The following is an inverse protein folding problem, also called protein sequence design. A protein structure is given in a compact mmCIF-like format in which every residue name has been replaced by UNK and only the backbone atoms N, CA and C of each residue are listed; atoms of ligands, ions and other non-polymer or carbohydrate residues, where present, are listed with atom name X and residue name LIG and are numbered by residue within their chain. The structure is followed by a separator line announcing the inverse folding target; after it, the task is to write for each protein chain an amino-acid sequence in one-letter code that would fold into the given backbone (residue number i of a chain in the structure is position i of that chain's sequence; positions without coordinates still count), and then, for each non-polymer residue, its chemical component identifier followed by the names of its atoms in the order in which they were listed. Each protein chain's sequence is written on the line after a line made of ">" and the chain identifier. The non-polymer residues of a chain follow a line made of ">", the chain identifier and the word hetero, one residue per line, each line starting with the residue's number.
data_IF_098555276339
#
_entry.id   IF_098555276339
#
_cell.length_a   1.000
_cell.length_b   1.000
_cell.length_c   1.000
_cell.angle_alpha   90.00
_cell.angle_beta   90.00
_cell.angle_gamma   90.00
#
_symmetry.space_group_name_H-M   'P 1'
#
loop_
_entity.id
_entity.type
_entity.pdbx_description
1 polymer ?
#
# COMPACT_ATOMS: atom_id res chain seq x y z
N UNK A 1 -18.00 -8.05 -18.48
CA UNK A 1 -18.23 -8.11 -19.03
C UNK A 1 -18.78 -9.49 -18.38
N UNK A 2 -18.04 -10.18 -17.21
CA UNK A 2 -18.16 -10.69 -16.32
C UNK A 2 -17.94 -10.46 -14.98
N UNK A 3 -17.65 -9.71 -14.63
CA UNK A 3 -17.26 -8.95 -13.32
C UNK A 3 -17.92 -7.51 -13.54
N UNK A 4 -19.04 -7.71 -12.31
CA UNK A 4 -19.13 -6.32 -11.68
C UNK A 4 -18.19 -5.54 -10.56
N UNK A 5 -18.00 -4.26 -10.64
CA UNK A 5 -16.80 -3.62 -9.66
C UNK A 5 -17.44 -2.86 -8.49
N UNK A 6 -17.27 -2.74 -7.62
CA UNK A 6 -17.98 -2.20 -6.29
C UNK A 6 -17.19 -1.53 -5.36
N UNK A 7 -16.98 0.10 -5.40
CA UNK A 7 -15.78 0.95 -5.02
C UNK A 7 -16.83 1.51 -3.97
N UNK A 8 -16.49 0.62 -2.36
CA UNK A 8 -16.85 2.10 -1.43
C UNK A 8 -15.49 2.71 -1.35
N UNK A 9 -16.31 4.17 -0.90
CA UNK A 9 -14.79 4.80 -0.36
C UNK A 9 -15.74 5.80 0.94
N UNK A 10 -14.96 6.61 1.57
CA UNK A 10 -15.88 7.59 2.30
C UNK A 10 -16.20 8.73 1.91
N UNK A 11 -17.47 9.23 1.80
CA UNK A 11 -17.85 10.32 1.69
C UNK A 11 -17.39 11.80 2.11
N UNK A 12 -16.93 12.54 0.98
CA UNK A 12 -15.78 14.17 1.35
C UNK A 12 -14.74 13.92 2.24
N UNK A 13 -14.22 12.30 2.49
CA UNK A 13 -12.92 12.15 3.17
C UNK A 13 -11.70 11.72 2.10
N UNK A 14 -11.98 11.91 0.93
CA UNK A 14 -10.66 11.82 -0.49
C UNK A 14 -10.55 12.88 -0.91
N UNK A 15 -8.98 12.77 -1.10
CA UNK A 15 -9.01 14.10 -1.97
C UNK A 15 -9.48 14.48 -3.33
N UNK A 16 -9.66 15.38 -4.12
CA UNK A 16 -10.72 15.26 -5.35
C UNK A 16 -10.66 14.70 -6.18
N UNK A 17 -8.68 14.63 -6.62
CA UNK A 17 -8.00 13.77 -7.75
C UNK A 17 -8.46 12.25 -7.15
N UNK A 18 -8.28 12.06 -5.75
CA UNK A 18 -8.58 10.48 -6.26
C UNK A 18 -9.84 10.11 -5.85
N UNK A 19 -10.98 10.78 -5.56
CA UNK A 19 -12.63 10.61 -5.80
C UNK A 19 -13.29 10.60 -7.18
N UNK A 20 -12.28 11.44 -7.91
CA UNK A 20 -12.67 11.81 -9.50
C UNK A 20 -11.64 10.59 -10.17
N UNK A 21 -11.11 9.95 -9.58
CA UNK A 21 -10.07 8.82 -10.42
C UNK A 21 -11.29 7.67 -10.18
N UNK A 22 -11.42 7.59 -9.17
CA UNK A 22 -12.77 6.44 -9.06
C UNK A 22 -14.03 6.49 -9.26
N UNK A 23 -14.20 7.68 -9.67
CA UNK A 23 -16.20 8.04 -9.58
C UNK A 23 -16.27 8.91 -11.09
N UNK A 24 -14.75 8.52 -11.91
CA UNK A 24 -15.43 9.36 -13.18
C UNK A 24 -14.98 8.58 -14.22
N UNK A 25 -14.33 7.01 -13.85
CA UNK A 25 -14.68 6.08 -15.16
C UNK A 25 -16.36 5.14 -15.24
N UNK A 26 -16.70 5.32 -16.22
CA UNK A 26 -18.23 5.00 -16.85
C UNK A 26 -17.91 3.82 -17.13
N UNK A 27 -18.83 3.08 -17.10
CA UNK A 27 -19.09 1.49 -17.22
C UNK A 27 -20.67 0.74 -16.54
N UNK A 28 -21.20 0.52 -17.20
CA UNK A 28 -22.27 -0.57 -16.58
C UNK A 28 -22.35 -1.65 -15.75
N UNK A 29 -20.52 -1.66 -15.33
CA UNK A 29 -20.46 -2.61 -14.43
C UNK A 29 -19.63 -2.28 -13.41
N UNK A 30 -19.38 -0.42 -13.58
CA UNK A 30 -18.66 -0.26 -12.48
C UNK A 30 -19.79 0.97 -11.23
N UNK A 31 -19.78 0.59 -10.29
CA UNK A 31 -20.62 0.71 -8.84
C UNK A 31 -19.66 1.74 -7.93
N UNK A 32 -19.62 3.29 -7.89
CA UNK A 32 -19.15 3.85 -6.51
C UNK A 32 -19.78 3.83 -5.35
N UNK A 33 -19.65 3.77 -4.05
CA UNK A 33 -20.56 3.80 -3.39
C UNK A 33 -19.62 4.57 -2.51
N UNK A 34 -20.24 5.95 -1.88
CA UNK A 34 -19.68 6.89 -0.86
C UNK A 34 -20.53 6.67 0.43
N UNK A 35 -19.91 6.28 1.29
CA UNK A 35 -20.60 5.95 2.41
C UNK A 35 -19.72 7.26 3.78
N UNK A 36 -21.37 7.31 3.96
CA UNK A 36 -21.42 8.89 5.22
C UNK A 36 -20.56 7.90 6.55
N UNK A 37 -18.86 8.08 6.34
CA UNK A 37 -18.15 7.38 7.19
C UNK A 37 -16.91 7.72 7.10
N UNK A 38 -16.06 7.16 7.50
CA UNK A 38 -14.64 6.98 7.20
C UNK A 38 -13.72 5.81 6.29
N UNK A 39 -12.74 5.58 6.25
CA UNK A 39 -12.28 4.76 5.77
C UNK A 39 -11.92 3.09 6.51
N UNK A 40 -11.87 3.10 7.76
CA UNK A 40 -12.37 1.99 8.54
C UNK A 40 -13.56 1.51 8.63
N UNK A 41 -14.66 2.27 8.56
CA UNK A 41 -16.07 2.26 8.20
C UNK A 41 -16.11 1.07 6.44
N UNK A 42 -15.52 2.02 5.97
CA UNK A 42 -15.74 1.24 4.50
C UNK A 42 -15.20 -0.44 4.45
N UNK A 43 -13.77 -0.20 5.23
CA UNK A 43 -13.11 -1.57 5.02
C UNK A 43 -13.67 -2.27 5.87
N UNK A 44 -14.48 -1.90 7.25
CA UNK A 44 -15.11 -2.89 7.61
C UNK A 44 -16.10 -3.58 7.54
N UNK A 45 -17.14 -2.34 6.63
CA UNK A 45 -18.11 -3.43 5.59
C UNK A 45 -18.17 -3.89 4.37
N UNK A 46 -16.26 -3.89 4.07
CA UNK A 46 -16.13 -5.06 2.91
C UNK A 46 -15.91 -6.08 3.42
N UNK A 47 -14.82 -6.24 4.87
CA UNK A 47 -14.90 -7.47 5.71
C UNK A 47 -15.91 -8.15 5.94
N UNK A 48 -16.50 -7.52 6.56
CA UNK A 48 -18.14 -7.82 7.18
C UNK A 48 -18.49 -8.39 5.91
N UNK A 49 -18.94 -8.05 4.44
CA UNK A 49 -19.83 -8.69 3.24
C UNK A 49 -18.78 -9.94 2.84
N UNK A 50 -17.73 -9.96 3.04
CA UNK A 50 -16.28 -11.01 2.88
C UNK A 50 -16.90 -12.71 3.95
N UNK A 51 -17.30 -12.17 5.16
CA UNK A 51 -17.70 -12.67 5.90
C UNK A 51 -18.90 -13.12 5.68
N UNK A 52 -19.86 -12.71 5.40
CA UNK A 52 -21.00 -13.57 5.50
C UNK A 52 -21.72 -12.59 3.62
N UNK A 53 -22.17 -13.71 2.88
CA UNK A 53 -22.23 -13.45 1.36
C UNK A 53 -23.92 -13.96 1.32
N UNK A 54 -24.43 -14.40 2.27
CA UNK A 54 -25.77 -15.05 1.81
C UNK A 54 -26.35 -14.28 1.20
N UNK A 55 -26.38 -12.40 1.30
CA UNK A 55 -27.14 -11.58 0.24
C UNK A 55 -26.66 -11.44 -0.82
N UNK A 56 -25.63 -12.49 -1.38
CA UNK A 56 -26.19 -12.90 -2.77
C UNK A 56 -27.04 -14.32 -3.31
N UNK A 57 -27.48 -14.71 -2.84
CA UNK A 57 -27.87 -15.67 -3.11
C UNK A 57 -27.10 -16.91 -3.63
N UNK A 58 -25.80 -17.18 -3.45
CA UNK A 58 -24.94 -17.88 -4.02
C UNK A 58 -24.70 -18.35 -5.21
N UNK A 59 -24.97 -16.97 -5.80
CA UNK A 59 -24.91 -17.39 -7.44
C UNK A 59 -23.95 -16.78 -7.90
N UNK A 60 -23.47 -16.00 -6.95
CA UNK A 60 -21.99 -15.34 -7.22
C UNK A 60 -21.31 -15.07 -5.60
N UNK A 61 -19.90 -14.42 -6.41
CA UNK A 61 -19.05 -14.60 -5.35
C UNK A 61 -18.03 -13.22 -5.36
N UNK A 62 -17.70 -12.75 -4.46
CA UNK A 62 -16.76 -11.50 -3.72
C UNK A 62 -15.61 -11.90 -3.93
N UNK A 63 -14.89 -11.21 -4.61
CA UNK A 63 -13.09 -11.08 -5.10
C UNK A 63 -13.00 -9.62 -4.46
N UNK A 64 -11.76 -9.60 -3.61
CA UNK A 64 -11.40 -8.82 -3.01
C UNK A 64 -10.13 -8.08 -4.39
N UNK A 65 -10.49 -6.63 -4.89
CA UNK A 65 -9.36 -6.08 -5.57
C UNK A 65 -8.41 -5.40 -4.49
N UNK A 66 -8.27 -5.56 -3.31
CA UNK A 66 -7.29 -4.53 -2.53
C UNK A 66 -5.92 -5.20 -2.38
N UNK A 67 -5.24 -4.68 -1.18
CA UNK A 67 -3.86 -5.38 -1.43
C UNK A 67 -3.45 -6.45 -0.65
N UNK A 68 -4.46 -7.21 -0.31
CA UNK A 68 -4.43 -8.64 0.41
C UNK A 68 -4.59 -9.64 -0.41
N UNK A 69 -5.25 -9.30 -2.20
CA UNK A 69 -5.55 -9.89 -3.23
C UNK A 69 -3.82 -10.52 -3.66
N UNK A 70 -3.78 -12.21 -3.67
CA UNK A 70 -2.66 -12.51 -3.98
C UNK A 70 -2.08 -12.20 -5.73
N UNK A 71 -3.08 -11.96 -6.77
CA UNK A 71 -2.93 -11.93 -8.18
C UNK A 71 -2.21 -10.58 -7.81
N UNK A 72 -2.84 -9.61 -6.94
CA UNK A 72 -2.08 -8.06 -6.88
C UNK A 72 -0.47 -8.21 -6.56
N UNK A 73 -0.47 -8.64 -5.77
CA UNK A 73 1.35 -9.46 -5.33
C UNK A 73 2.02 -9.95 -6.47
N UNK A 74 1.20 -11.28 -6.76
CA UNK A 74 2.26 -11.35 -8.19
C UNK A 74 2.20 -10.44 -9.16
N UNK A 75 1.50 -9.43 -9.81
CA UNK A 75 1.88 -8.61 -10.92
C UNK A 75 2.72 -7.34 -10.14
N UNK A 76 3.07 -7.24 -8.67
CA UNK A 76 4.07 -6.42 -8.29
C UNK A 76 5.58 -6.71 -8.19
N UNK A 77 5.64 -8.37 -8.57
CA UNK A 77 6.87 -9.06 -8.77
C UNK A 77 7.85 -8.17 -10.30
N UNK A 78 7.00 -8.21 -11.60
CA UNK A 78 7.29 -7.41 -12.47
C UNK A 78 7.62 -6.06 -12.22
N UNK A 79 7.50 -5.44 -11.28
CA UNK A 79 8.29 -4.25 -11.14
C UNK A 79 9.58 -4.45 -10.79
N UNK A 80 10.22 -5.39 -10.07
CA UNK A 80 11.81 -5.76 -9.71
C UNK A 80 12.41 -6.44 -10.66
N UNK A 81 11.85 -7.83 -11.42
CA UNK A 81 12.32 -7.65 -12.41
C UNK A 81 12.96 -6.62 -13.88
N UNK A 82 11.42 -6.10 -14.11
CA UNK A 82 11.58 -4.83 -15.15
C UNK A 82 12.47 -3.34 -14.61
N UNK A 83 12.87 -3.36 -13.23
CA UNK A 83 13.69 -2.30 -13.16
C UNK A 83 15.27 -2.89 -13.19
N UNK A 84 15.35 -4.15 -12.25
CA UNK A 84 16.74 -4.86 -12.45
C UNK A 84 17.19 -4.88 -14.01
N UNK A 85 16.24 -5.62 -14.53
CA UNK A 85 16.66 -5.45 -16.53
C UNK A 85 17.50 -4.35 -16.82
N UNK A 86 16.88 -3.66 -16.46
CA UNK A 86 16.96 -2.34 -16.85
C UNK A 86 18.23 -1.40 -16.37
N UNK A 87 18.63 -2.06 -15.12
CA UNK A 87 20.09 -2.03 -15.17
C UNK A 87 21.15 -2.71 -15.02
N UNK A 88 20.93 -3.57 -15.83
CA UNK A 88 21.94 -4.54 -15.81
C UNK A 88 22.00 -6.11 -15.31
N UNK A 89 20.75 -6.22 -14.27
CA UNK A 89 20.45 -7.81 -14.00
C UNK A 89 19.83 -8.52 -15.03
N UNK A 90 20.05 -9.95 -15.30
CA UNK A 90 20.47 -10.43 -13.58
C UNK A 90 22.14 -10.32 -12.98
N UNK A 91 22.86 -9.89 -14.07
CA UNK A 91 24.70 -10.43 -13.91
C UNK A 91 25.03 -8.98 -12.73
N UNK A 92 23.90 -8.46 -12.68
CA UNK A 92 24.15 -7.33 -11.64
C UNK A 92 23.39 -7.08 -10.03
N UNK A 93 23.90 -7.27 -9.03
CA UNK A 93 23.00 -7.20 -8.15
C UNK A 93 22.37 -6.12 -8.04
N UNK A 94 20.99 -5.99 -7.24
CA UNK A 94 20.27 -4.37 -6.76
C UNK A 94 19.41 -4.56 -5.62
N UNK A 95 19.65 -3.46 -4.95
CA UNK A 95 18.80 -2.97 -4.00
C UNK A 95 17.62 -2.43 -4.35
N UNK A 96 16.60 -2.59 -3.11
CA UNK A 96 15.33 -1.41 -3.36
C UNK A 96 14.92 -0.95 -2.24
N UNK A 97 14.51 0.18 -2.25
CA UNK A 97 13.99 1.04 -1.07
C UNK A 97 12.23 0.98 -1.95
N UNK A 98 11.24 0.75 -0.52
CA UNK A 98 10.13 0.44 -0.84
C UNK A 98 9.01 1.20 0.47
N UNK A 99 8.36 2.06 -0.17
CA UNK A 99 7.33 2.23 0.35
C UNK A 99 5.81 1.59 0.96
N UNK A 100 6.18 1.19 2.69
CA UNK A 100 5.13 0.31 3.05
C UNK A 100 4.49 0.74 3.96
N UNK A 101 3.17 0.32 3.67
CA UNK A 101 1.73 0.12 4.49
C UNK A 101 2.09 -1.47 4.91
N UNK A 102 1.02 -1.79 3.95
CA UNK A 102 0.78 -3.18 4.03
C UNK A 102 1.62 -4.13 3.51
N UNK A 103 2.76 -4.11 3.44
CA UNK A 103 3.65 -5.33 2.83
C UNK A 103 4.01 -5.73 1.53
N UNK A 104 2.51 -5.35 0.82
CA UNK A 104 1.96 -6.44 -0.30
C UNK A 104 3.42 -6.25 -1.46
N UNK A 105 4.28 -4.77 -1.54
CA UNK A 105 4.80 -4.66 -2.58
C UNK A 105 6.07 -5.16 -2.57
N UNK A 106 6.77 -4.80 -1.03
CA UNK A 106 8.27 -5.46 -0.56
C UNK A 106 8.08 -7.06 -0.83
N UNK A 107 6.81 -7.46 -0.63
CA UNK A 107 6.52 -9.10 -0.53
C UNK A 107 6.83 -9.67 -1.52
N UNK A 108 6.25 -9.10 -3.00
CA UNK A 108 6.76 -9.20 -4.04
C UNK A 108 8.16 -9.18 -4.17
N UNK A 109 8.95 -8.19 -3.58
CA UNK A 109 10.23 -8.00 -4.21
C UNK A 109 10.92 -9.40 -3.29
N UNK A 110 10.79 -9.47 -1.99
CA UNK A 110 10.83 -10.66 -2.00
C UNK A 110 11.00 -12.12 -2.28
N UNK A 111 9.91 -12.35 -2.68
CA UNK A 111 9.38 -13.33 -4.15
C UNK A 111 10.12 -12.93 -5.22
N UNK A 112 10.56 -12.34 -6.01
CA UNK A 112 11.46 -11.85 -6.70
C UNK A 112 12.92 -12.90 -6.53
N UNK A 113 13.10 -12.22 -5.68
CA UNK A 113 14.86 -12.84 -4.46
C UNK A 113 14.14 -14.30 -4.49
N UNK A 114 13.51 -14.76 -4.46
CA UNK A 114 13.09 -16.32 -4.23
C UNK A 114 12.99 -16.60 -5.50
N UNK A 115 13.02 -16.35 -6.30
CA UNK A 115 12.83 -16.52 -7.79
C UNK A 115 13.87 -16.48 -8.51
N UNK A 116 15.27 -15.75 -7.84
CA UNK A 116 15.99 -15.85 -8.42
C UNK A 116 17.28 -14.68 -8.72
N UNK A 117 16.23 -13.88 -8.18
CA UNK A 117 16.48 -12.02 -8.69
C UNK A 117 17.75 -11.61 -8.09
N UNK A 118 18.88 -11.29 -8.27
CA UNK A 118 20.31 -11.03 -7.62
C UNK A 118 19.89 -9.42 -6.48
N UNK A 119 19.10 -9.68 -5.65
CA UNK A 119 18.60 -8.60 -4.83
C UNK A 119 19.34 -8.95 -3.43
N UNK A 120 20.21 -7.88 -3.17
CA UNK A 120 20.94 -8.13 -2.24
C UNK A 120 20.62 -7.13 -0.34
N UNK A 121 19.17 -6.66 -1.03
CA UNK A 121 18.82 -5.64 0.04
C UNK A 121 17.40 -4.68 -0.47
N UNK A 122 16.77 -4.86 0.70
CA UNK A 122 14.98 -4.95 0.79
C UNK A 122 14.94 -3.47 1.97
N UNK A 123 14.77 -2.56 1.65
CA UNK A 123 14.78 -1.39 2.53
C UNK A 123 12.87 -1.24 2.53
N UNK A 124 12.46 -1.52 4.20
CA UNK A 124 10.87 -1.09 4.36
C UNK A 124 10.67 0.41 5.01
N UNK A 125 10.09 1.27 3.98
CA UNK A 125 10.35 1.96 3.90
C UNK A 125 8.71 2.77 4.77
N UNK A 126 8.62 3.11 5.97
CA UNK A 126 7.40 3.73 6.74
C UNK A 126 7.54 5.30 6.92
N UNK A 127 6.24 5.31 7.83
CA UNK A 127 6.05 6.62 7.85
C UNK A 127 5.95 6.72 9.54
N UNK A 128 5.85 7.56 10.59
CA UNK A 128 5.45 7.43 11.52
C UNK A 128 4.38 6.46 12.31
N UNK A 129 3.41 6.30 11.65
CA UNK A 129 3.05 4.46 11.63
C UNK A 129 4.03 3.42 11.42
N UNK A 130 4.80 3.31 12.39
CA UNK A 130 6.51 2.42 12.36
C UNK A 130 6.17 0.88 12.50
N UNK A 131 5.13 0.58 12.74
CA UNK A 131 5.16 -0.94 13.40
C UNK A 131 6.10 -2.36 12.68
N UNK A 132 6.27 -1.81 11.24
CA UNK A 132 7.45 -2.45 10.82
C UNK A 132 8.72 -2.36 10.77
N UNK A 133 8.40 -1.12 10.89
CA UNK A 133 10.30 -0.31 11.36
C UNK A 133 10.68 -1.19 12.88
N UNK A 134 9.81 -1.12 14.11
CA UNK A 134 10.23 -1.28 15.17
C UNK A 134 10.39 -3.10 15.43
N UNK A 135 9.44 -3.48 14.37
CA UNK A 135 9.65 -5.13 13.94
C UNK A 135 11.48 -5.43 13.68
N UNK A 136 11.56 -4.50 12.55
CA UNK A 136 12.67 -5.05 11.65
C UNK A 136 14.08 -4.45 13.00
N UNK A 137 13.69 -3.25 13.68
CA UNK A 137 15.07 -2.83 14.28
C UNK A 137 14.85 -3.45 15.52
N UNK A 138 14.10 -3.78 16.39
CA UNK A 138 14.17 -4.01 17.47
C UNK A 138 13.27 -5.55 18.38
N UNK A 139 12.76 -6.14 17.40
CA UNK A 139 11.90 -7.61 17.48
C UNK A 139 10.74 -7.29 18.25
N UNK A 140 10.44 -6.08 17.99
CA UNK A 140 8.90 -5.78 18.56
C UNK A 140 7.58 -5.85 17.43
N UNK A 141 6.81 -6.73 17.66
CA UNK A 141 5.45 -6.23 16.70
C UNK A 141 4.48 -5.72 17.92
N UNK A 142 3.77 -4.74 17.79
CA UNK A 142 2.96 -3.84 18.72
C UNK A 142 2.06 -2.41 18.09
N UNK A 143 0.80 -2.87 18.13
CA UNK A 143 0.02 -2.26 17.20
C UNK A 143 0.21 -0.66 18.47
N UNK A 144 0.45 0.54 17.78
CA UNK A 144 0.10 1.59 18.39
C UNK A 144 -1.10 3.02 17.91
N UNK A 145 -1.11 3.41 18.55
CA UNK A 145 -2.23 4.83 18.38
C UNK A 145 -2.34 5.31 16.75
N UNK A 146 -2.90 5.04 15.88
CA UNK A 146 -2.72 5.27 14.39
C UNK A 146 -2.04 6.99 14.87
N UNK A 147 -1.52 7.85 13.64
CA UNK A 147 -1.23 8.99 13.68
C UNK A 147 -1.55 9.59 12.08
N UNK A 148 -2.36 10.68 11.61
CA UNK A 148 -2.71 10.50 10.42
C UNK A 148 -0.78 11.59 10.07
N UNK A 149 -0.86 11.23 8.44
CA UNK A 149 0.67 11.63 8.20
C UNK A 149 -0.12 12.20 7.28
N UNK A 150 1.33 12.79 5.82
CA UNK A 150 1.11 13.48 5.06
C UNK A 150 1.36 12.16 3.72
N UNK A 151 1.20 11.40 3.82
CA UNK A 151 1.29 9.95 3.52
C UNK A 151 0.25 8.63 3.85
N UNK A 152 -1.07 9.35 3.50
CA UNK A 152 -1.59 8.25 4.51
C UNK A 152 -1.72 7.10 3.89
N UNK A 153 -1.93 6.68 2.97
CA UNK A 153 -1.72 5.55 2.46
C UNK A 153 -0.92 4.55 3.46
N UNK A 154 -0.14 4.66 3.99
CA UNK A 154 0.98 4.20 4.84
C UNK A 154 0.50 4.41 6.37
N UNK A 155 -0.58 4.98 6.31
CA UNK A 155 -1.25 5.27 7.83
C UNK A 155 -1.67 3.62 8.47
N UNK A 156 -1.11 2.78 8.99
CA UNK A 156 -1.46 1.41 8.90
C UNK A 156 -0.72 1.13 10.48
N UNK A 157 -1.98 0.53 11.33
CA UNK A 157 -0.88 0.02 12.09
C UNK A 157 -1.47 -1.90 12.37
N UNK A 158 -1.43 -2.15 11.11
CA UNK A 158 -1.62 -4.10 10.86
C UNK A 158 -1.38 -4.05 9.45
N UNK A 159 -0.09 -4.38 9.48
CA UNK A 159 0.34 -4.83 7.79
C UNK A 159 -0.05 -6.23 7.26
N UNK A 160 -1.30 -5.95 6.45
CA UNK A 160 -1.99 -7.05 6.21
C UNK A 160 -1.04 -8.36 5.50
N UNK A 161 -0.13 -8.07 4.92
CA UNK A 161 0.63 -9.05 4.22
C UNK A 161 2.15 -9.67 4.52
N UNK A 162 1.83 -8.68 5.79
CA UNK A 162 3.53 -8.92 7.48
C UNK A 162 3.57 -10.63 7.29
N UNK A 163 2.22 -11.03 7.30
CA UNK A 163 2.13 -12.42 7.87
C UNK A 163 2.43 -13.55 7.01
N UNK A 164 2.72 -12.81 5.68
CA UNK A 164 3.21 -14.32 4.49
C UNK A 164 4.76 -13.77 4.77
N UNK A 165 5.55 -12.98 5.15
CA UNK A 165 6.57 -12.89 5.35
C UNK A 165 6.96 -13.93 6.97
N UNK A 166 6.10 -13.69 8.07
CA UNK A 166 5.99 -14.53 9.52
C UNK A 166 6.10 -15.92 9.01
N UNK A 167 5.07 -16.34 8.23
CA UNK A 167 4.83 -17.75 7.68
C UNK A 167 6.11 -18.28 7.08
N UNK A 168 6.84 -17.84 6.39
CA UNK A 168 7.96 -18.29 5.68
C UNK A 168 8.87 -18.33 6.60
N UNK A 169 9.06 -16.89 7.84
CA UNK A 169 10.26 -17.09 8.79
C UNK A 169 9.87 -18.60 10.42
N UNK A 170 8.73 -18.35 10.01
CA UNK A 170 7.85 -19.76 11.14
C UNK A 170 8.37 -21.18 10.14
N UNK A 171 8.83 -21.47 8.73
CA UNK A 171 8.94 -22.80 8.42
C UNK A 171 7.18 -22.98 8.07
N UNK A 172 6.45 -22.00 7.31
CA UNK A 172 4.84 -22.52 7.11
C UNK A 172 4.45 -22.97 7.99
N UNK A 173 4.26 -22.34 8.99
CA UNK A 173 3.35 -22.84 10.16
C UNK A 173 2.50 -22.05 10.26
N UNK A 174 1.34 -22.06 10.09
CA UNK A 174 0.07 -21.28 9.89
C UNK A 174 -0.30 -20.83 11.32
N UNK A 175 0.02 -22.30 12.07
CA UNK A 175 -0.76 -21.89 13.39
C UNK A 175 0.44 -21.24 14.71
N UNK A 176 1.28 -21.37 14.34
CA UNK A 176 2.80 -20.55 15.44
C UNK A 176 2.05 -19.16 15.15
N UNK A 177 2.35 -18.48 13.36
CA UNK A 177 1.66 -17.11 13.14
C UNK A 177 0.22 -16.32 12.99
N UNK A 178 -0.98 -17.76 13.66
CA UNK A 178 -1.77 -17.36 14.13
C UNK A 178 -1.90 -16.91 15.28
N UNK A 179 -1.31 -18.06 16.10
CA UNK A 179 -0.68 -17.29 17.63
C UNK A 179 -0.48 -16.11 17.87
N UNK A 180 0.99 -15.76 16.95
CA UNK A 180 1.78 -14.64 17.36
C UNK A 180 0.84 -13.73 16.69
N UNK A 181 -0.30 -13.28 15.75
CA UNK A 181 -0.88 -12.09 15.52
C UNK A 181 -2.05 -12.11 16.74
N UNK A 182 -2.84 -13.10 17.14
CA UNK A 182 -3.61 -12.78 17.92
C UNK A 182 -3.21 -12.29 19.50
N UNK A 183 -1.90 -12.92 19.99
CA UNK A 183 -1.17 -12.25 21.21
C UNK A 183 -0.72 -10.89 20.53
N UNK A 184 -0.45 -10.12 19.46
CA UNK A 184 -0.51 -8.92 18.65
C UNK A 184 -0.89 -7.91 18.79
N UNK A 185 -2.71 -8.46 19.57
CA UNK A 185 -3.72 -7.20 19.64
C UNK A 185 -3.95 -7.35 20.65
N UNK A 186 -2.89 -7.98 21.45
CA UNK A 186 -3.52 -7.80 23.29
C UNK A 186 -2.09 -7.18 23.59
N UNK A 187 -1.05 -7.40 22.79
CA UNK A 187 0.30 -6.55 23.20
C UNK A 187 1.32 -6.76 22.52
N UNK A 188 2.81 -6.31 22.80
CA UNK A 188 4.16 -6.49 22.03
C UNK A 188 4.30 -7.75 22.03
N UNK A 189 4.67 -8.33 20.69
CA UNK A 189 4.95 -9.55 20.39
C UNK A 189 6.46 -9.47 19.75
N UNK A 190 7.41 -11.12 19.76
CA UNK A 190 8.75 -10.90 19.10
C UNK A 190 8.58 -12.44 18.14
N UNK A 191 9.59 -12.73 17.74
CA UNK A 191 9.85 -13.73 16.89
C UNK A 191 11.17 -14.22 17.50
N UNK A 192 11.51 -15.43 17.50
CA UNK A 192 12.67 -16.11 17.91
C UNK A 192 13.95 -15.42 17.30
N UNK A 193 14.62 -14.97 18.03
CA UNK A 193 16.54 -14.35 17.36
C UNK A 193 17.09 -14.91 16.17
N UNK A 194 16.55 -15.99 16.36
CA UNK A 194 17.42 -16.48 14.74
C UNK A 194 16.63 -16.38 13.51
N UNK A 195 15.28 -16.08 14.05
CA UNK A 195 14.60 -16.05 12.83
C UNK A 195 14.70 -14.29 11.72
N UNK A 196 14.73 -13.97 13.33
CA UNK A 196 14.30 -12.52 13.29
C UNK A 196 16.05 -12.23 13.08
N UNK A 197 17.41 -12.39 13.17
CA UNK A 197 18.36 -12.11 12.49
C UNK A 197 18.62 -12.62 11.25
N UNK A 198 17.79 -14.00 10.68
CA UNK A 198 17.75 -14.57 9.57
C UNK A 198 17.10 -13.40 8.73
N UNK A 199 15.48 -12.45 8.82
CA UNK A 199 14.72 -11.80 7.98
C UNK A 199 15.88 -10.18 8.09
N UNK A 200 16.80 -10.00 9.14
CA UNK A 200 17.65 -9.02 8.77
C UNK A 200 18.77 -9.48 7.93
N UNK A 201 19.14 -9.99 7.70
CA UNK A 201 19.80 -10.19 6.46
C UNK A 201 19.29 -9.59 4.96
N UNK A 202 18.42 -9.66 4.93
CA UNK A 202 17.76 -8.74 3.75
C UNK A 202 17.12 -7.58 3.87
N UNK A 203 16.63 -7.73 4.72
CA UNK A 203 15.49 -6.64 4.96
C UNK A 203 16.28 -5.39 5.71
N UNK A 204 16.78 -4.13 5.91
CA UNK A 204 16.39 -2.79 6.31
C UNK A 204 14.82 -2.35 6.60
N UNK A 205 15.17 -1.28 7.76
CA UNK A 205 13.86 -0.59 7.25
C UNK A 205 13.87 1.23 7.69
N UNK A 206 13.46 2.06 7.66
CA UNK A 206 13.69 3.45 8.98
C UNK A 206 12.23 3.90 8.30
N UNK A 207 12.01 4.59 9.56
CA UNK A 207 10.72 5.18 9.67
C UNK A 207 10.80 7.03 9.80
N UNK A 208 10.15 7.65 8.42
CA UNK A 208 10.31 9.01 8.43
C UNK A 208 9.13 9.39 8.83
N UNK A 209 9.40 11.01 9.34
CA UNK A 209 8.20 11.95 10.01
C UNK A 209 8.01 12.54 8.32
N UNK A 210 6.87 13.68 8.94
CA UNK A 210 6.73 14.65 7.96
C UNK A 210 7.70 15.47 7.23
N UNK A 211 8.12 16.08 8.73
CA UNK A 211 9.34 16.60 8.28
C UNK A 211 10.37 16.65 7.22
N UNK A 212 11.02 15.37 7.53
CA UNK A 212 11.51 14.16 6.43
C UNK A 212 11.33 14.30 5.31
N UNK A 213 9.75 14.17 5.16
CA UNK A 213 8.97 13.60 3.91
C UNK A 213 9.31 14.99 3.20
N UNK A 214 8.49 16.41 3.99
CA UNK A 214 8.72 17.31 2.99
C UNK A 214 9.84 17.71 2.27
N UNK A 215 11.08 17.99 3.50
CA UNK A 215 12.17 18.00 3.17
C UNK A 215 12.78 17.20 1.85
N UNK A 216 12.61 15.85 1.72
CA UNK A 216 12.88 14.89 0.68
C UNK A 216 12.31 15.44 -0.51
N UNK A 217 10.70 16.10 -0.75
CA UNK A 217 10.68 16.65 -1.82
C UNK A 217 10.98 17.46 -2.23
N UNK A 218 11.22 18.21 -1.56
CA UNK A 218 11.97 19.72 -1.95
C UNK A 218 13.80 19.54 -2.31
N UNK A 219 13.81 18.60 -1.83
CA UNK A 219 15.47 18.18 -1.56
C UNK A 219 15.45 17.78 -3.31
N UNK A 220 15.08 16.98 -3.68
CA UNK A 220 14.81 16.22 -5.07
C UNK A 220 14.50 16.66 -6.02
N UNK A 221 13.27 17.72 -5.78
CA UNK A 221 12.78 18.70 -7.08
C UNK A 221 14.28 19.63 -7.24
N UNK A 222 14.46 20.38 -5.89
CA UNK A 222 15.80 21.25 -6.29
C UNK A 222 17.57 20.83 -7.06
N UNK A 223 17.20 19.89 -6.72
CA UNK A 223 18.53 19.02 -7.37
C UNK A 223 18.13 18.33 -8.52
N UNK A 224 17.16 17.77 -9.06
CA UNK A 224 16.53 16.98 -9.89
C UNK A 224 15.65 17.58 -11.06
N UNK A 225 14.64 18.47 -10.90
CA UNK A 225 13.84 18.85 -11.03
C UNK A 225 12.40 18.13 -11.19
N UNK A 226 13.02 16.65 -10.32
CA UNK A 226 11.67 15.72 -10.43
C UNK A 226 10.95 15.62 -8.91
N UNK A 227 9.61 15.68 -9.06
CA UNK A 227 8.33 16.16 -7.90
C UNK A 227 7.75 14.50 -7.32
N UNK A 228 8.20 14.74 -6.46
CA UNK A 228 7.67 12.96 -5.60
C UNK A 228 7.02 13.64 -5.11
N UNK A 229 5.38 12.66 -4.56
CA UNK A 229 4.99 12.28 -3.82
C UNK A 229 5.39 11.94 -2.58
N UNK A 230 4.84 12.11 -1.31
CA UNK A 230 5.09 12.34 0.09
C UNK A 230 5.23 10.46 0.56
N UNK A 231 4.64 9.60 -0.69
CA UNK A 231 4.90 7.86 -0.15
C UNK A 231 6.37 7.70 -1.16
N UNK A 232 6.85 7.84 -2.12
CA UNK A 232 8.10 7.98 -2.74
C UNK A 232 9.23 8.69 -2.23
N UNK A 233 8.74 10.03 -1.55
CA UNK A 233 9.90 10.82 -1.05
C UNK A 233 10.54 10.47 0.55
N UNK A 234 9.51 9.13 1.11
CA UNK A 234 9.57 8.18 2.45
C UNK A 234 10.39 6.99 1.56
N UNK A 235 10.12 6.58 0.62
CA UNK A 235 11.30 5.69 0.40
C UNK A 235 13.01 6.02 -0.13
N UNK A 236 12.59 7.37 -0.81
CA UNK A 236 14.09 7.96 -1.20
C UNK A 236 14.79 8.41 0.07
N UNK A 237 14.05 8.91 1.31
CA UNK A 237 14.89 9.10 2.46
C UNK A 237 15.24 7.89 3.09
N UNK A 238 14.47 6.91 2.95
CA UNK A 238 14.53 5.34 3.18
C UNK A 238 16.02 4.88 2.75
N UNK A 239 15.96 4.51 1.84
CA UNK A 239 16.94 4.60 0.63
C UNK A 239 18.54 5.45 1.03
N UNK A 240 18.33 6.31 1.18
CA UNK A 240 19.48 7.14 1.46
C UNK A 240 20.31 6.89 2.74
N UNK A 241 19.43 6.61 3.80
CA UNK A 241 19.78 6.57 5.43
C UNK A 241 20.06 4.89 5.52
N UNK A 242 19.45 3.97 4.69
CA UNK A 242 19.92 2.51 5.00
C UNK A 242 21.04 1.66 3.64
N UNK A 243 21.51 2.61 2.95
CA UNK A 243 21.81 1.85 1.76
C UNK A 243 23.41 1.12 2.40
N UNK A 244 23.17 0.17 2.01
CA UNK A 244 24.60 -1.06 2.67
C UNK A 244 25.92 -0.52 1.41
N UNK A 245 25.87 -0.41 0.58
CA UNK A 245 26.62 -0.59 -0.42
C UNK A 245 26.73 0.32 -1.59
N UNK A 246 27.47 1.14 -1.32
CA UNK A 246 27.25 2.41 -2.69
C UNK A 246 27.49 1.73 -4.20
N UNK A 247 28.12 0.94 -4.20
CA UNK A 247 28.29 0.13 -5.90
C UNK A 247 26.91 -0.75 -5.68
N UNK A 248 26.13 -0.91 -5.32
CA UNK A 248 24.91 -1.60 -5.71
C UNK A 248 24.03 -0.81 -6.15
N UNK A 249 23.13 -0.33 -7.20
CA UNK A 249 22.13 0.52 -7.54
C UNK A 249 20.95 0.25 -6.41
N UNK A 250 20.60 1.85 -5.92
CA UNK A 250 19.56 1.45 -4.92
C UNK A 250 17.94 2.06 -5.78
N UNK A 251 16.97 1.19 -5.94
CA UNK A 251 16.02 1.39 -6.73
C UNK A 251 15.02 1.80 -5.54
N UNK A 252 14.44 2.88 -6.01
CA UNK A 252 13.06 3.41 -4.56
C UNK A 252 11.94 2.93 -6.05
N UNK A 253 10.90 2.48 -5.46
CA UNK A 253 9.64 2.11 -6.11
C UNK A 253 8.97 3.37 -5.64
N UNK A 254 8.11 4.32 -7.18
CA UNK A 254 6.96 5.18 -7.21
C UNK A 254 6.21 4.58 -7.30
N UNK A 255 5.47 4.99 -6.10
CA UNK A 255 4.24 4.54 -5.58
C UNK A 255 2.68 5.03 -5.80
N UNK A 256 2.89 6.61 -6.26
CA UNK A 256 1.95 7.45 -6.25
C UNK A 256 2.08 8.35 -7.40
N UNK A 257 1.38 9.48 -7.39
CA UNK A 257 1.88 10.95 -8.59
C UNK A 257 1.34 11.77 -7.79
N UNK A 258 2.30 13.15 -7.63
CA UNK A 258 2.14 13.93 -6.69
C UNK A 258 1.30 14.94 -6.56
N UNK A 259 0.37 14.91 -7.84
CA UNK A 259 -1.02 15.76 -7.95
C UNK A 259 -2.27 14.62 -7.39
N UNK A 260 -1.87 13.57 -6.35
CA UNK A 260 -2.94 13.25 -5.68
C UNK A 260 -2.84 13.39 -4.69
N UNK A 261 -1.47 13.95 -4.11
CA UNK A 261 -1.22 14.61 -2.65
C UNK A 261 -0.58 16.05 -2.46
N UNK A 262 -1.68 17.17 -2.99
CA UNK A 262 -0.70 17.90 -3.49
C UNK A 262 -0.73 19.14 -1.98
N UNK A 263 -1.17 18.89 -0.89
CA UNK A 263 -1.21 19.41 0.32
C UNK A 263 0.53 18.83 0.74
N UNK A 264 1.37 17.74 0.48
CA UNK A 264 2.21 17.64 0.67
C UNK A 264 3.38 18.60 -0.24
N UNK A 265 3.10 18.89 -1.48
CA UNK A 265 4.12 19.41 -2.05
C UNK A 265 3.71 20.79 -1.77
N UNK A 266 2.52 20.92 -1.08
CA UNK A 266 2.43 22.75 -1.03
C UNK A 266 2.86 23.09 0.36
N UNK A 267 3.47 21.83 1.12
CA UNK A 267 4.02 21.94 1.99
C UNK A 267 5.86 22.09 2.12
N UNK A 268 6.22 20.91 1.42
CA UNK A 268 7.08 20.88 1.42
C UNK A 268 7.93 22.18 0.69
N UNK A 269 7.66 23.42 -0.17
CA UNK A 269 8.13 24.19 -0.50
C UNK A 269 8.45 24.38 -2.00
N UNK A 270 8.71 23.25 -1.95
CA UNK A 270 8.93 22.64 -3.51
C UNK A 270 8.08 23.89 -4.31
N UNK A 271 8.73 24.68 -5.09
CA UNK A 271 8.37 25.72 -6.51
C UNK A 271 7.92 24.87 -7.89
N UNK A 272 6.93 23.80 -7.53
CA UNK A 272 6.10 23.19 -8.53
C UNK A 272 4.78 23.02 -8.62
N UNK A 273 4.13 22.91 -9.59
CA UNK A 273 2.43 22.50 -9.13
C UNK A 273 2.52 21.07 -9.65
N UNK A 274 1.71 20.30 -8.66
CA UNK A 274 1.84 18.92 -9.15
C UNK A 274 0.10 18.94 -10.11
N UNK A 275 0.94 19.21 -11.20
CA UNK A 275 0.04 18.53 -12.73
C UNK A 275 -0.41 17.36 -13.08
N UNK A 276 -1.81 17.57 -13.47
CA UNK A 276 -2.27 15.82 -13.44
C UNK A 276 -1.20 15.17 -14.77
N UNK A 277 -1.10 13.92 -14.86
CA UNK A 277 -0.07 13.23 -15.99
C UNK A 277 -1.23 13.21 -17.26
N UNK A 278 -1.04 13.91 -18.50
CA UNK A 278 -1.70 14.25 -19.62
C UNK A 278 -2.24 13.14 -20.32
N UNK A 279 -2.92 12.18 -19.54
CA UNK A 279 -4.06 10.93 -19.88
C UNK A 279 -5.27 11.37 -19.27
N UNK A 280 -5.13 12.32 -17.82
CA UNK A 280 -5.67 12.59 -17.17
C UNK A 280 -6.28 13.86 -17.03
N UNK A 281 -5.63 14.93 -18.01
CA UNK A 281 -5.75 16.38 -18.03
C UNK A 281 -7.20 17.19 -17.92
N UNK A 282 -8.23 15.93 -18.41
CA UNK A 282 -9.61 16.29 -18.52
C UNK A 282 -10.41 15.70 -17.12
N UNK A 283 -9.49 15.33 -16.25
CA UNK A 283 -10.13 14.74 -15.23
C UNK A 283 -10.92 15.74 -14.07
N UNK A 284 -11.14 16.90 -13.91
CA UNK A 284 -12.27 18.08 -13.43
C UNK A 284 -12.71 17.89 -14.66
N UNK A 285 -13.12 17.86 -15.42
CA UNK A 285 -14.35 18.16 -16.84
C UNK A 285 -14.86 16.99 -16.70
N UNK A 286 -14.90 15.35 -16.18
CA UNK A 286 -15.25 14.37 -16.58
C UNK A 286 -16.42 14.64 -15.32
N UNK A 287 -18.02 14.10 -15.49
CA UNK A 287 -18.53 13.91 -15.01
C UNK A 287 -18.58 12.31 -14.33
N UNK A 288 -18.67 13.14 -12.80
CA UNK A 288 -19.10 12.05 -11.89
C UNK A 288 -20.10 11.10 -11.53
N UNK A 289 -19.76 9.40 -11.38
CA UNK A 289 -21.03 8.82 -11.17
C UNK A 289 -20.60 7.76 -9.83
N UNK A 290 -21.46 8.14 -8.78
CA UNK A 290 -21.70 7.36 -7.31
C UNK A 290 -22.62 7.47 -7.00
N UNK A 291 -22.86 6.80 -6.27
CA UNK A 291 -23.96 7.11 -4.94
C UNK A 291 -23.77 7.31 -3.51
N UNK A 292 -24.15 8.09 -2.96
CA UNK A 292 -24.18 8.02 -1.23
C UNK A 292 -25.26 7.33 -0.28
N UNK A 293 -24.17 6.56 0.53
CA UNK A 293 -24.98 5.87 1.64
C UNK A 293 -24.51 6.11 2.54
N UNK A 294 -25.81 5.69 3.84
CA UNK A 294 -25.39 5.91 5.03
C UNK A 294 -24.14 4.87 5.28
N UNK A 295 -23.81 4.69 6.92
CA UNK A 295 -22.71 3.91 7.38
C UNK A 295 -23.65 2.86 7.87
N UNK A 296 -24.14 2.26 7.06
CA UNK A 296 -24.76 0.98 7.08
C UNK A 296 -24.84 -0.14 6.13
N UNK A 297 -24.48 -1.45 6.75
CA UNK A 297 -23.96 -2.28 6.13
C UNK A 297 -24.97 -3.46 5.54
N UNK A 298 -26.35 -3.62 6.07
CA UNK A 298 -27.65 -4.01 5.49
C UNK A 298 -27.59 -2.99 3.76
N UNK A 299 -27.89 -1.62 4.03
CA UNK A 299 -28.23 -0.91 2.99
C UNK A 299 -26.61 -0.95 1.97
N UNK A 300 -25.63 -1.05 1.98
CA UNK A 300 -24.46 -1.41 1.29
C UNK A 300 -24.74 -2.91 0.72
N UNK A 301 -24.89 -3.90 1.42
CA UNK A 301 -25.33 -5.28 0.93
C UNK A 301 -26.57 -5.43 0.05
N UNK A 302 -27.30 -4.80 -0.20
CA UNK A 302 -28.34 -4.46 -0.72
C UNK A 302 -28.28 -3.92 -1.75
N UNK A 303 -27.94 -2.57 -1.96
CA UNK A 303 -27.29 -1.98 -3.28
C UNK A 303 -26.11 -3.05 -3.87
N UNK A 304 -25.08 -3.82 -3.36
CA UNK A 304 -25.10 -4.51 -4.11
C UNK A 304 -25.26 -6.02 -4.56
N UNK A 305 -25.97 -6.56 -3.88
CA UNK A 305 -26.98 -7.45 -4.65
C UNK A 305 -27.90 -6.93 -5.63
N UNK A 306 -28.66 -5.55 -5.55
CA UNK A 306 -29.56 -5.03 -6.56
C UNK A 306 -28.45 -4.71 -7.85
N UNK A 307 -27.57 -4.54 -8.03
CA UNK A 307 -26.45 -3.88 -9.32
C UNK A 307 -25.84 -5.11 -10.05
N UNK A 308 -25.50 -6.15 -9.06
CA UNK A 308 -24.65 -7.22 -9.80
C UNK A 308 -25.58 -7.78 -10.97
N UNK A 309 -25.10 -7.91 -11.83
CA UNK A 309 -25.53 -8.73 -13.18
C UNK A 309 -25.70 -9.94 -13.53
N UNK A 310 -26.74 -10.68 -13.10
CA UNK A 310 -27.18 -12.07 -12.91
C UNK A 310 -27.12 -11.89 -14.74
N UNK A 311 -25.73 -12.09 -15.06
CA UNK A 311 -25.96 -12.94 -16.47
C UNK A 311 -25.40 -14.19 -16.89
#
# INVERSE_FOLDING_TARGET
>A
EHVDIFILHPHERVSEVQRRQMTTVKGDNIHNIAVRGNFDDCQRMVKASFGDQSFLGGQTQLAAVNSINWARIMAQIVYYFHASLALGGPDRSMAFSVPTGNFGDIFAGYLAKKMGLPISQLVIATNRNDILHRFMSGNRYEQLQLEHTLSPSMDIMVSSNFERLLFDLHGRDGLAVKEMLEKASEGPVSIEDYRWKHARKLFDSDAVDDEGTTDTIREVFEQNEYLLDPHTAIGVRAARNCRRDPAVPMITLGTAHPAKFPDAVLRSGAKAEPSLPAHMSDLFERDEQYTVLDNDLPAVQDFIAKHWKNT
#
